data_IF_040210801838
#
_entry.id   IF_040210801838
#
_cell.length_a   1.000
_cell.length_b   1.000
_cell.length_c   1.000
_cell.angle_alpha   90.00
_cell.angle_beta   90.00
_cell.angle_gamma   90.00
#
_symmetry.space_group_name_H-M   'P 1'
#
loop_
_entity.id
_entity.type
_entity.pdbx_description
1 polymer ?
#
# COMPACT_ATOMS: atom_id res chain seq x y z
N UNK A 1 -3.02 -7.26 1.13
CA UNK A 1 -2.78 -6.68 -0.15
C UNK A 1 -0.90 -6.79 -0.59
N UNK A 2 -0.37 -6.54 -1.20
CA UNK A 2 0.88 -6.50 -1.93
C UNK A 2 1.64 -4.87 -2.07
N UNK A 3 2.59 -4.89 -1.25
CA UNK A 3 3.37 -3.85 -1.69
C UNK A 3 3.18 -3.42 -3.29
N UNK A 4 3.47 -3.94 -3.92
CA UNK A 4 2.93 -4.07 -5.89
C UNK A 4 2.03 -3.59 -6.04
N UNK A 5 0.77 -4.58 -5.51
CA UNK A 5 -0.42 -4.08 -5.92
C UNK A 5 -0.75 -2.77 -5.45
N UNK A 6 -0.43 -2.53 -3.84
CA UNK A 6 -1.03 -0.81 -4.28
C UNK A 6 -0.31 0.16 -4.96
N UNK A 7 1.26 -0.04 -5.52
CA UNK A 7 1.92 0.87 -6.34
C UNK A 7 0.91 0.71 -7.97
N UNK A 8 0.31 -0.74 -8.34
CA UNK A 8 -0.53 -1.00 -9.27
C UNK A 8 -1.66 -0.36 -9.47
N UNK A 9 -2.55 -0.46 -7.99
CA UNK A 9 -3.65 0.58 -7.75
C UNK A 9 -3.90 1.89 -7.89
N UNK A 10 -2.81 2.60 -7.57
CA UNK A 10 -2.32 4.03 -7.40
C UNK A 10 -2.26 4.65 -9.02
N UNK A 11 -1.12 3.59 -9.65
CA UNK A 11 -1.13 3.40 -11.12
C UNK A 11 -2.08 3.78 -11.89
N UNK A 12 -3.06 2.57 -11.84
CA UNK A 12 -4.34 2.82 -12.44
C UNK A 12 -5.37 3.51 -11.75
N UNK A 13 -5.65 4.44 -11.07
CA UNK A 13 -6.84 5.51 -10.55
C UNK A 13 -5.99 6.25 -10.98
N UNK A 14 -4.85 6.93 -10.26
CA UNK A 14 -4.37 8.54 -10.51
C UNK A 14 -3.29 8.46 -11.68
N UNK A 15 -3.94 8.60 -12.86
CA UNK A 15 -3.45 8.86 -14.24
C UNK A 15 -1.78 10.41 -14.35
N UNK A 16 -1.53 11.10 -12.97
CA UNK A 16 -0.77 11.59 -12.52
C UNK A 16 0.41 10.81 -12.06
N UNK A 17 0.40 9.75 -11.47
CA UNK A 17 1.43 8.80 -10.91
C UNK A 17 2.10 7.95 -12.32
N UNK A 18 1.22 7.61 -13.00
CA UNK A 18 1.33 6.65 -14.43
C UNK A 18 2.78 7.29 -15.18
N UNK A 19 2.81 8.48 -15.56
CA UNK A 19 3.49 9.10 -16.98
C UNK A 19 5.05 9.84 -15.99
N UNK A 20 4.95 9.71 -15.12
CA UNK A 20 5.76 10.48 -13.99
C UNK A 20 6.94 9.51 -14.09
N UNK A 21 8.31 10.75 -14.17
CA UNK A 21 10.14 10.25 -14.35
C UNK A 21 10.12 9.06 -13.32
N UNK A 22 11.62 8.24 -14.10
CA UNK A 22 11.56 7.12 -12.61
C UNK A 22 12.40 7.57 -11.00
N UNK A 23 12.26 8.48 -11.25
CA UNK A 23 12.90 9.45 -10.02
C UNK A 23 11.69 9.60 -9.18
N UNK A 24 10.96 10.28 -10.27
CA UNK A 24 9.29 10.67 -9.47
C UNK A 24 8.61 9.40 -8.89
N UNK A 25 8.84 8.55 -9.60
CA UNK A 25 8.10 7.23 -9.09
C UNK A 25 8.91 6.58 -8.11
N UNK A 26 10.33 6.74 -7.84
CA UNK A 26 10.77 6.24 -6.84
C UNK A 26 10.37 7.45 -6.01
N UNK A 27 10.08 8.70 -5.53
CA UNK A 27 9.47 9.49 -4.82
C UNK A 27 8.53 8.94 -4.07
N UNK A 28 7.61 9.06 -4.96
CA UNK A 28 6.07 8.66 -4.35
C UNK A 28 5.93 6.92 -3.86
N UNK A 29 6.37 6.36 -4.39
CA UNK A 29 6.63 4.85 -4.11
C UNK A 29 7.37 4.58 -2.25
N UNK A 30 8.49 5.71 -2.40
CA UNK A 30 8.82 5.64 -0.92
C UNK A 30 8.01 6.47 -0.11
N UNK A 31 7.52 7.40 -0.12
CA UNK A 31 6.11 8.35 0.28
C UNK A 31 5.39 6.78 0.85
N UNK A 32 4.27 6.48 -0.21
CA UNK A 32 3.86 5.20 0.20
C UNK A 32 4.45 4.21 1.23
N UNK A 33 5.47 3.51 1.24
CA UNK A 33 6.04 2.64 2.32
C UNK A 33 6.35 3.14 3.35
N UNK A 34 6.80 4.42 3.67
CA UNK A 34 6.53 5.35 4.75
C UNK A 34 5.51 5.60 5.65
N UNK A 35 4.07 5.51 4.46
CA UNK A 35 2.97 5.69 5.00
C UNK A 35 2.72 4.38 5.69
N UNK A 36 2.66 3.35 5.20
CA UNK A 36 2.08 2.11 5.49
C UNK A 36 2.96 1.98 6.80
N UNK A 37 4.28 2.26 7.49
CA UNK A 37 5.27 1.59 8.87
C UNK A 37 4.53 2.80 9.15
N UNK A 38 4.21 4.27 9.28
CA UNK A 38 4.05 5.14 10.13
C UNK A 38 2.85 5.67 10.91
N UNK A 39 1.57 4.98 9.89
CA UNK A 39 0.02 4.86 10.50
C UNK A 39 -0.05 3.67 10.98
N UNK A 40 -0.59 3.60 12.41
CA UNK A 40 -0.67 2.14 12.83
C UNK A 40 -2.07 1.16 12.45
N UNK A 41 -2.97 1.64 11.55
CA UNK A 41 -3.80 1.41 10.70
C UNK A 41 -3.11 0.36 9.70
N UNK A 42 -2.41 0.46 9.36
CA UNK A 42 -1.43 -0.31 8.20
C UNK A 42 -0.51 -1.51 8.94
N UNK A 43 -1.27 -2.99 9.15
CA UNK A 43 -0.33 -4.05 9.67
C UNK A 43 -0.16 -4.65 8.51
N UNK A 44 1.36 -5.25 8.87
CA UNK A 44 2.30 -5.81 8.19
C UNK A 44 1.76 -7.46 8.19
N UNK A 45 0.89 -8.18 7.43
CA UNK A 45 1.17 -9.81 7.39
C UNK A 45 1.95 -10.43 6.94
N UNK A 46 2.60 -11.40 7.91
CA UNK A 46 3.57 -12.15 6.92
C UNK A 46 3.06 -13.09 5.86
N UNK A 47 3.49 -13.47 5.17
CA UNK A 47 2.93 -14.18 3.69
C UNK A 47 3.40 -15.97 4.27
N UNK A 48 2.45 -16.30 4.62
CA UNK A 48 3.01 -18.10 5.05
C UNK A 48 3.27 -19.26 3.99
N UNK A 49 4.70 -19.51 4.38
CA UNK A 49 5.51 -19.76 3.28
C UNK A 49 4.96 -20.94 2.37
N UNK A 50 3.66 -20.82 2.46
CA UNK A 50 3.07 -22.36 1.15
C UNK A 50 2.46 -21.43 0.39
N UNK A 51 3.30 -21.63 -0.74
CA UNK A 51 3.52 -20.64 -1.95
C UNK A 51 4.66 -20.59 -3.12
N UNK A 52 4.79 -21.04 -4.51
CA UNK A 52 5.63 -21.24 -5.20
C UNK A 52 6.76 -20.10 -4.83
N UNK A 53 7.73 -20.33 -5.44
CA UNK A 53 9.04 -19.45 -5.07
C UNK A 53 8.68 -18.11 -5.46
N UNK A 54 8.06 -17.57 -6.79
CA UNK A 54 7.89 -16.51 -7.01
C UNK A 54 6.98 -15.79 -6.26
N UNK A 55 5.98 -16.40 -5.55
CA UNK A 55 5.18 -16.14 -4.71
C UNK A 55 5.68 -15.30 -2.83
N UNK A 56 6.83 -15.84 -2.97
CA UNK A 56 7.86 -15.09 -1.63
C UNK A 56 8.35 -13.70 -1.59
N UNK A 57 7.91 -12.69 -2.64
CA UNK A 57 8.39 -11.70 -2.77
C UNK A 57 7.65 -10.56 -1.67
N UNK A 58 7.46 -10.19 -0.77
CA UNK A 58 6.87 -9.01 -0.16
C UNK A 58 5.92 -9.62 0.78
N UNK A 59 5.36 -8.70 1.61
CA UNK A 59 4.45 -9.14 2.71
C UNK A 59 2.95 -8.53 2.48
N UNK A 60 2.13 -9.14 3.08
CA UNK A 60 0.84 -8.51 2.84
C UNK A 60 0.38 -7.06 3.40
N UNK A 61 -0.24 -6.50 2.86
CA UNK A 61 -0.63 -5.10 4.11
C UNK A 61 -1.99 -5.16 4.13
N UNK A 62 -2.51 -4.94 5.28
CA UNK A 62 -4.03 -5.35 5.36
C UNK A 62 -4.39 -3.79 6.84
N UNK A 63 -5.61 -3.75 6.80
CA UNK A 63 -5.98 -2.41 7.63
C UNK A 63 -6.04 -3.40 9.17
N UNK A 64 -5.76 -2.55 10.07
CA UNK A 64 -6.00 -3.20 11.49
C UNK A 64 -7.91 -3.01 11.61
N UNK A 65 -8.07 -3.54 12.39
CA UNK A 65 -9.72 -4.19 12.58
C UNK A 65 -9.84 -2.99 13.07
N UNK A 66 -9.33 -2.27 14.21
CA UNK A 66 -9.41 -1.04 14.93
C UNK A 66 -9.79 0.09 14.35
N UNK A 67 -9.21 0.14 12.94
CA UNK A 67 -9.31 1.54 11.89
C UNK A 67 -9.98 1.46 11.12
N UNK A 68 -10.78 0.21 10.64
CA UNK A 68 -11.92 -0.06 9.89
C UNK A 68 -12.99 1.18 9.98
N UNK A 69 -13.42 1.19 10.62
CA UNK A 69 -14.20 2.41 11.03
C UNK A 69 -13.87 4.24 10.91
N UNK A 70 -12.57 4.04 10.41
CA UNK A 70 -11.84 5.44 10.44
C UNK A 70 -12.00 5.85 8.85
N UNK A 71 -12.28 4.73 8.12
CA UNK A 71 -12.25 5.03 6.77
C UNK A 71 -13.64 4.73 5.45
N UNK A 72 -14.41 4.64 6.71
CA UNK A 72 -16.30 5.14 5.55
C UNK A 72 -16.23 5.83 4.83
N UNK A 73 -16.82 5.53 3.69
CA UNK A 73 -17.17 6.12 2.54
C UNK A 73 -17.63 7.68 2.69
N UNK A 74 -16.31 8.47 2.12
CA UNK A 74 -17.11 9.75 2.53
C UNK A 74 -16.20 10.28 4.01
N UNK A 75 -15.46 9.66 4.23
CA UNK A 75 -14.76 10.24 5.04
C UNK A 75 -13.28 9.55 5.21
N UNK A 76 -12.37 10.25 3.97
CA UNK A 76 -10.89 10.61 3.86
C UNK A 76 -10.49 11.58 4.57
N UNK A 77 -10.52 12.33 5.53
CA UNK A 77 -10.41 13.53 6.20
C UNK A 77 -8.86 13.24 6.93
N UNK A 78 -7.75 13.55 7.11
CA UNK A 78 -6.51 13.45 7.57
C UNK A 78 -7.26 14.26 8.69
N UNK A 79 -6.76 13.71 10.24
CA UNK A 79 -6.82 14.10 11.56
C UNK A 79 -5.75 14.99 12.13
#
# INVERSE_FOLDING_TARGET
>A
MTLNQIYQYIDANFPYYRNCEPKRRQGWQNSIRHNLSLNDCFVKKPRDGIGPANDRKGNFWTLSPDCENMFEPGNYKRR
#
